data_IF_191260209680
#
_entry.id   IF_191260209680
#
_cell.length_a   1.000
_cell.length_b   1.000
_cell.length_c   1.000
_cell.angle_alpha   90.00
_cell.angle_beta   90.00
_cell.angle_gamma   90.00
#
_symmetry.space_group_name_H-M   'P 1'
#
loop_
_entity.id
_entity.type
_entity.pdbx_description
1 polymer ?
#
# COMPACT_ATOMS: atom_id res chain seq x y z
N UNK A 1 -29.00 -15.57 10.63
CA UNK A 1 -27.73 -16.29 9.81
C UNK A 1 -27.76 -15.76 8.72
N UNK A 2 -27.03 -15.29 7.52
CA UNK A 2 -27.45 -14.84 6.36
C UNK A 2 -26.82 -16.47 5.60
N UNK A 3 -28.03 -17.17 5.22
CA UNK A 3 -27.64 -18.36 4.58
C UNK A 3 -26.84 -18.42 3.14
N UNK A 4 -26.62 -17.28 2.72
CA UNK A 4 -25.75 -17.09 1.64
C UNK A 4 -24.26 -16.79 1.26
N UNK A 5 -23.73 -16.86 3.04
CA UNK A 5 -22.14 -16.96 3.29
C UNK A 5 -21.76 -18.28 3.98
N UNK A 6 -21.30 -18.90 2.83
CA UNK A 6 -21.15 -20.54 3.12
C UNK A 6 -19.74 -20.22 4.34
N UNK A 7 -19.23 -19.51 4.06
CA UNK A 7 -18.30 -19.53 5.76
C UNK A 7 -17.99 -17.61 5.96
N UNK A 8 -16.73 -17.81 6.48
CA UNK A 8 -16.19 -16.48 7.14
C UNK A 8 -15.08 -16.46 6.79
N UNK A 9 -13.99 -15.72 6.67
CA UNK A 9 -12.74 -15.63 6.18
C UNK A 9 -12.27 -14.69 7.24
N UNK A 10 -11.27 -15.44 8.19
CA UNK A 10 -10.88 -14.12 8.67
C UNK A 10 -8.87 -14.43 8.64
N UNK A 11 -9.02 -13.72 7.74
CA UNK A 11 -7.35 -13.86 7.50
C UNK A 11 -7.47 -11.57 6.99
N UNK A 12 -6.78 -11.15 6.65
CA UNK A 12 -5.86 -9.54 6.56
C UNK A 12 -6.61 -9.00 5.58
N UNK A 13 -6.86 -10.09 4.44
CA UNK A 13 -7.38 -10.24 3.22
C UNK A 13 -6.90 -11.64 2.03
N UNK A 14 -8.11 -11.61 1.15
CA UNK A 14 -9.26 -11.14 1.41
C UNK A 14 -10.05 -11.18 2.57
N UNK A 15 -11.67 -10.10 2.82
CA UNK A 15 -11.98 -10.64 3.57
C UNK A 15 -13.80 -11.23 3.05
N UNK A 16 -14.59 -11.49 4.04
CA UNK A 16 -15.60 -12.00 3.76
C UNK A 16 -16.67 -10.77 3.58
N UNK A 17 -17.30 -10.52 2.25
CA UNK A 17 -17.70 -8.96 1.83
C UNK A 17 -19.29 -9.22 2.40
N UNK A 18 -20.12 -8.75 2.96
CA UNK A 18 -21.66 -8.28 3.08
C UNK A 18 -22.59 -9.03 1.87
N UNK A 19 -23.62 -8.82 1.77
CA UNK A 19 -24.62 -9.96 1.12
C UNK A 19 -24.79 -8.03 0.21
N UNK A 20 -25.29 -7.27 0.62
CA UNK A 20 -25.04 -5.47 0.21
C UNK A 20 -23.94 -5.58 -1.13
N UNK A 21 -23.06 -5.70 -0.20
CA UNK A 21 -21.31 -5.51 -1.25
C UNK A 21 -21.83 -6.54 -2.28
N UNK A 22 -21.60 -7.81 -2.05
CA UNK A 22 -22.15 -8.46 -3.05
C UNK A 22 -23.01 -8.01 -4.12
N UNK A 23 -24.24 -7.75 -3.93
CA UNK A 23 -25.16 -7.18 -4.77
C UNK A 23 -24.53 -6.21 -5.85
N UNK A 24 -24.36 -5.20 -5.16
CA UNK A 24 -23.27 -4.31 -5.29
C UNK A 24 -22.57 -4.48 -6.86
N UNK A 25 -21.51 -5.69 -6.78
CA UNK A 25 -20.66 -5.84 -7.58
C UNK A 25 -21.47 -7.06 -8.88
N UNK A 26 -23.34 -7.13 -8.75
CA UNK A 26 -23.81 -7.44 -9.66
C UNK A 26 -24.22 -6.75 -10.99
N UNK A 27 -24.18 -5.36 -10.50
CA UNK A 27 -24.39 -4.05 -11.41
C UNK A 27 -22.95 -4.01 -12.47
N UNK A 28 -23.05 -4.43 -14.03
CA UNK A 28 -22.38 -3.68 -14.91
C UNK A 28 -22.25 -2.41 -15.22
N UNK A 29 -21.24 -1.47 -14.87
CA UNK A 29 -20.95 0.04 -15.69
C UNK A 29 -20.60 0.06 -16.63
N UNK A 30 -21.09 1.02 -17.48
CA UNK A 30 -19.79 1.62 -18.81
C UNK A 30 -19.03 2.85 -17.85
N UNK A 31 -17.40 2.57 -18.76
CA UNK A 31 -16.94 4.04 -18.01
C UNK A 31 -17.13 5.21 -18.40
N UNK A 32 -17.82 5.20 -19.31
CA UNK A 32 -18.36 6.29 -19.79
C UNK A 32 -19.52 7.08 -19.64
N UNK A 33 -20.42 6.16 -18.33
CA UNK A 33 -22.02 6.95 -18.34
C UNK A 33 -21.44 7.20 -17.04
N UNK A 34 -22.58 8.69 -16.66
CA UNK A 34 -21.95 9.57 -15.35
C UNK A 34 -22.65 8.95 -14.12
N UNK A 35 -23.16 7.70 -13.57
CA UNK A 35 -22.91 6.72 -13.10
C UNK A 35 -21.84 6.54 -12.23
N UNK A 36 -21.25 5.59 -13.32
CA UNK A 36 -19.52 5.18 -12.90
C UNK A 36 -18.90 6.26 -12.77
N UNK A 37 -18.48 7.61 -13.63
CA UNK A 37 -18.08 8.44 -12.98
C UNK A 37 -18.09 9.17 -11.76
N UNK A 38 -19.73 9.07 -11.34
CA UNK A 38 -19.95 9.68 -9.90
C UNK A 38 -19.23 8.07 -8.53
N UNK A 39 -19.64 7.24 -9.16
CA UNK A 39 -19.06 6.19 -8.16
C UNK A 39 -17.10 6.25 -8.17
N UNK A 40 -16.64 6.50 -8.86
CA UNK A 40 -15.07 6.61 -9.09
C UNK A 40 -14.90 8.27 -8.47
N UNK A 41 -15.25 9.19 -8.57
CA UNK A 41 -15.50 10.58 -8.05
C UNK A 41 -15.60 10.12 -6.19
N UNK A 42 -16.86 9.75 -5.67
CA UNK A 42 -17.22 9.42 -4.22
C UNK A 42 -16.02 8.31 -3.77
N UNK A 43 -15.80 7.19 -4.53
CA UNK A 43 -14.41 6.26 -3.96
C UNK A 43 -12.94 7.59 -3.72
N UNK A 44 -12.80 8.30 -4.45
CA UNK A 44 -11.74 8.99 -4.43
C UNK A 44 -11.89 10.01 -3.37
N UNK A 45 -12.94 11.11 -3.34
CA UNK A 45 -13.28 11.24 -2.00
C UNK A 45 -13.11 10.96 -0.51
N UNK A 46 -13.85 9.86 -0.70
CA UNK A 46 -14.01 9.09 0.94
C UNK A 46 -12.67 8.53 1.10
N UNK A 47 -11.84 7.93 0.49
CA UNK A 47 -10.28 7.59 0.31
C UNK A 47 -9.71 8.96 0.72
N UNK A 48 -9.71 9.85 0.31
CA UNK A 48 -9.07 11.03 0.68
C UNK A 48 -9.52 11.76 2.17
N UNK A 49 -10.47 11.46 2.38
CA UNK A 49 -10.76 12.25 3.93
C UNK A 49 -10.49 11.29 4.59
N UNK A 50 -10.35 9.45 4.11
CA UNK A 50 -9.51 8.89 5.11
C UNK A 50 -8.38 9.15 5.64
N UNK A 51 -7.58 9.91 4.86
CA UNK A 51 -6.16 10.16 4.57
C UNK A 51 -6.26 11.56 5.32
N UNK A 52 -7.05 12.35 5.84
CA UNK A 52 -7.05 13.37 6.16
C UNK A 52 -6.99 14.78 4.94
N UNK A 53 -7.00 14.30 4.21
CA UNK A 53 -6.30 14.99 2.59
C UNK A 53 -7.15 16.39 2.33
N UNK A 54 -7.99 17.12 2.54
CA UNK A 54 -8.77 17.92 2.20
C UNK A 54 -8.29 18.93 1.00
N UNK A 55 -7.87 19.42 0.20
CA UNK A 55 -8.22 20.21 -0.95
C UNK A 55 -6.93 20.23 -1.86
N UNK A 56 -5.45 19.57 -0.55
CA UNK A 56 -4.45 19.54 -0.91
C UNK A 56 -4.26 18.16 -1.76
N UNK A 57 -4.73 16.92 -1.24
CA UNK A 57 -4.48 15.29 -1.72
C UNK A 57 -5.50 15.27 -2.70
N UNK A 58 -5.04 14.05 -3.43
CA UNK A 58 -5.95 13.35 -4.41
C UNK A 58 -5.33 12.06 -3.84
N UNK A 59 -6.75 10.82 -4.43
CA UNK A 59 -6.86 9.62 -4.47
C UNK A 59 -6.52 9.15 -5.85
N UNK A 60 -5.01 8.45 -6.15
CA UNK A 60 -5.31 7.28 -7.53
C UNK A 60 -5.78 6.17 -7.56
N UNK A 61 -6.61 5.90 -7.90
CA UNK A 61 -6.91 4.20 -7.83
C UNK A 61 -6.08 3.54 -9.05
N UNK A 62 -5.82 2.84 -8.73
CA UNK A 62 -4.84 1.41 -9.35
C UNK A 62 -5.43 0.62 -9.27
N UNK A 63 -5.32 -0.18 -10.65
CA UNK A 63 -6.36 -1.18 -11.01
C UNK A 63 -5.15 -2.62 -10.56
N UNK A 64 -5.66 -2.76 -9.52
CA UNK A 64 -4.60 -4.12 -9.20
C UNK A 64 -4.30 -4.79 -7.82
N UNK A 65 -3.63 -5.49 -7.55
CA UNK A 65 -3.62 -5.48 -6.04
C UNK A 65 -3.04 -4.78 -5.26
N UNK A 66 -2.73 -5.12 -4.05
CA UNK A 66 -1.81 -4.05 -3.45
C UNK A 66 -0.33 -4.06 -3.36
N UNK A 67 0.00 -4.56 -4.32
CA UNK A 67 1.31 -5.41 -4.75
C UNK A 67 1.42 -4.06 -5.59
N UNK A 68 0.87 -3.94 -6.75
CA UNK A 68 0.45 -3.37 -7.63
C UNK A 68 0.55 -1.88 -7.51
N UNK A 69 -0.17 -1.06 -6.17
CA UNK A 69 -0.44 0.16 -5.89
C UNK A 69 1.17 0.28 -5.32
N UNK A 70 1.57 -0.54 -4.40
CA UNK A 70 2.72 -0.57 -3.96
C UNK A 70 4.04 -0.26 -5.02
N UNK A 71 4.32 -1.15 -6.03
CA UNK A 71 5.25 -0.87 -7.36
C UNK A 71 4.87 0.34 -8.14
N UNK A 72 3.39 0.87 -8.19
CA UNK A 72 3.33 2.27 -8.70
C UNK A 72 3.99 3.79 -7.90
N UNK A 73 3.26 3.02 -6.43
CA UNK A 73 4.27 4.48 -5.38
C UNK A 73 5.63 4.38 -5.92
N UNK A 74 6.48 3.44 -5.63
CA UNK A 74 8.04 3.32 -5.53
C UNK A 74 8.04 3.93 -7.09
N UNK A 75 7.62 3.58 -8.28
CA UNK A 75 8.10 3.40 -9.47
C UNK A 75 7.61 5.48 -9.84
N UNK A 76 6.97 5.37 -9.09
CA UNK A 76 6.20 6.57 -9.52
C UNK A 76 6.83 8.19 -8.38
N UNK A 77 7.09 7.64 -7.41
CA UNK A 77 7.73 9.30 -6.16
C UNK A 77 9.00 9.38 -6.19
N UNK A 78 9.82 8.11 -6.72
CA UNK A 78 11.40 8.23 -6.26
C UNK A 78 11.57 8.20 -7.74
N UNK A 79 12.85 9.59 -7.53
CA UNK A 79 13.45 10.46 -9.09
C UNK A 79 14.36 9.42 -9.46
N UNK A 80 15.09 9.59 -10.59
CA UNK A 80 15.83 8.72 -11.32
C UNK A 80 17.65 8.94 -10.27
N UNK A 81 17.36 10.14 -9.79
CA UNK A 81 18.66 10.14 -9.19
C UNK A 81 18.34 10.50 -7.55
N UNK A 82 17.04 9.78 -7.26
CA UNK A 82 16.79 9.33 -6.05
C UNK A 82 17.47 8.04 -5.40
N UNK A 83 17.23 8.01 -3.85
CA UNK A 83 17.68 6.39 -3.49
C UNK A 83 16.75 6.21 -2.59
N UNK A 84 16.75 5.02 -2.38
CA UNK A 84 15.09 4.11 -1.61
C UNK A 84 16.26 3.82 -0.35
N UNK A 85 15.71 4.11 1.11
CA UNK A 85 15.85 2.75 2.12
C UNK A 85 14.54 2.31 2.27
N UNK A 86 14.86 0.63 2.44
CA UNK A 86 13.97 -0.30 2.60
C UNK A 86 14.00 -0.34 4.21
N UNK A 87 13.50 -0.20 4.61
CA UNK A 87 13.37 -0.84 6.81
C UNK A 87 12.67 -2.30 6.30
N UNK A 88 12.96 -3.05 5.80
CA UNK A 88 13.19 -4.97 5.73
C UNK A 88 12.63 -5.38 7.27
N UNK A 89 11.49 -5.75 7.47
CA UNK A 89 10.89 -5.81 8.74
C UNK A 89 10.04 -7.16 8.96
N UNK A 90 9.91 -7.44 7.37
CA UNK A 90 9.47 -8.79 7.15
C UNK A 90 9.02 -9.19 5.80
N UNK A 91 8.32 -9.87 5.71
CA UNK A 91 7.88 -10.68 3.96
C UNK A 91 7.69 -9.23 2.85
N UNK A 92 6.83 -8.14 3.30
CA UNK A 92 6.50 -6.92 2.00
C UNK A 92 7.65 -6.00 2.52
N UNK A 93 8.32 -5.93 3.41
CA UNK A 93 9.49 -4.73 3.06
C UNK A 93 10.54 -5.88 2.51
N UNK A 94 11.08 -6.80 2.23
CA UNK A 94 11.51 -8.06 1.17
C UNK A 94 11.38 -7.50 -0.12
N UNK A 95 10.09 -7.60 -0.09
CA UNK A 95 9.51 -7.15 -1.68
C UNK A 95 8.99 -6.22 -2.49
N UNK A 96 9.49 -4.47 -1.05
CA UNK A 96 9.66 -3.83 -1.77
C UNK A 96 11.07 -3.20 -2.10
N UNK A 97 11.61 -4.12 -1.56
CA UNK A 97 13.24 -3.99 -2.24
C UNK A 97 13.37 -4.67 -3.43
N UNK A 98 12.77 -6.11 -3.21
CA UNK A 98 12.71 -6.23 -4.69
C UNK A 98 12.10 -5.77 -5.91
N UNK A 99 10.96 -4.65 -5.50
CA UNK A 99 10.42 -4.00 -6.56
C UNK A 99 11.31 -2.99 -7.19
N UNK A 100 12.26 -2.43 -6.08
CA UNK A 100 13.07 -1.20 -6.34
C UNK A 100 14.32 -1.80 -7.17
N UNK A 101 14.56 -2.98 -7.06
CA UNK A 101 15.64 -3.38 -7.56
C UNK A 101 15.47 -3.63 -9.62
N UNK A 102 13.90 -4.62 -9.36
CA UNK A 102 13.48 -4.58 -10.35
C UNK A 102 13.07 -3.43 -11.57
N UNK A 103 12.53 -2.53 -10.87
CA UNK A 103 12.87 -1.22 -11.24
C UNK A 103 14.00 -0.54 -11.31
N UNK A 104 15.22 -0.73 -11.34
CA UNK A 104 16.30 -0.43 -11.03
C UNK A 104 16.60 1.02 -10.55
N UNK A 105 15.80 1.01 -9.48
CA UNK A 105 15.97 2.36 -8.62
C UNK A 105 17.08 1.94 -7.39
N UNK A 106 17.59 2.96 -7.54
CA UNK A 106 18.84 3.10 -6.66
C UNK A 106 18.53 2.80 -5.25
N UNK A 107 18.57 1.99 -4.22
CA UNK A 107 18.12 1.30 -3.37
C UNK A 107 19.38 0.93 -2.16
N UNK A 108 18.98 0.62 -0.97
CA UNK A 108 19.47 0.17 0.05
C UNK A 108 18.16 -0.59 1.43
N UNK A 109 18.80 -1.81 1.50
CA UNK A 109 18.06 -2.24 2.73
C UNK A 109 18.73 -2.86 3.94
N UNK A 110 17.73 -1.93 5.15
CA UNK A 110 18.44 -2.02 6.68
C UNK A 110 17.33 -3.27 6.64
N UNK A 111 17.72 -4.52 7.34
CA UNK A 111 16.82 -5.24 7.83
C UNK A 111 16.73 -4.95 8.95
N UNK A 112 16.00 -5.43 9.63
CA UNK A 112 15.07 -6.15 11.28
C UNK A 112 14.71 -7.52 11.23
N UNK A 113 14.17 -7.48 13.11
CA UNK A 113 13.63 -8.48 13.39
C UNK A 113 12.92 -8.20 12.56
N UNK A 114 11.70 -9.91 12.28
CA UNK A 114 10.48 -9.79 12.06
C UNK A 114 9.56 -9.82 13.04
N UNK A 115 9.84 -10.02 14.39
CA UNK A 115 9.08 -9.71 15.94
C UNK A 115 9.76 -8.73 16.95
N UNK A 116 10.44 -8.30 16.27
CA UNK A 116 10.82 -6.53 16.87
C UNK A 116 10.87 -5.42 16.34
N UNK A 117 10.00 -4.17 17.04
CA UNK A 117 9.92 -2.69 16.60
C UNK A 117 11.44 -2.19 15.39
N UNK A 118 11.07 -1.50 15.01
CA UNK A 118 12.16 -0.91 13.96
C UNK A 118 12.64 0.27 15.03
N UNK A 119 13.84 -0.23 14.98
CA UNK A 119 15.06 0.76 15.78
C UNK A 119 15.15 2.15 15.23
N UNK A 120 14.09 3.33 15.65
CA UNK A 120 14.44 4.33 15.15
C UNK A 120 15.91 4.71 14.69
N UNK A 121 16.52 4.69 16.08
CA UNK A 121 18.50 5.69 16.08
C UNK A 121 18.86 4.51 15.32
N UNK A 122 18.63 3.30 15.10
CA UNK A 122 19.40 2.76 13.73
C UNK A 122 19.13 3.33 12.43
N UNK A 123 17.84 3.57 12.29
CA UNK A 123 17.59 4.13 10.92
C UNK A 123 17.88 5.75 11.35
N UNK A 124 18.06 6.96 11.79
CA UNK A 124 18.70 7.71 11.96
C UNK A 124 20.39 7.77 11.48
N UNK A 125 20.90 6.76 11.86
CA UNK A 125 22.20 6.52 11.82
C UNK A 125 22.64 6.71 10.47
N UNK A 126 21.66 5.66 9.91
CA UNK A 126 22.13 5.07 8.07
C UNK A 126 21.85 6.66 7.89
N UNK A 127 20.40 7.34 7.56
CA UNK A 127 20.35 8.55 7.21
C UNK A 127 21.48 9.28 7.35
N UNK A 128 22.13 9.29 8.26
CA UNK A 128 22.97 10.39 8.64
C UNK A 128 24.15 10.16 7.84
N UNK A 129 24.56 8.63 7.78
CA UNK A 129 25.94 8.29 7.16
C UNK A 129 26.17 8.05 5.45
N UNK A 130 24.39 8.30 4.83
CA UNK A 130 24.23 8.01 3.77
C UNK A 130 23.46 9.52 3.05
N UNK A 131 23.95 10.54 2.98
CA UNK A 131 22.84 11.64 2.47
C UNK A 131 22.37 11.97 0.75
N UNK A 132 22.21 10.49 -0.03
CA UNK A 132 22.32 10.24 -1.01
C UNK A 132 20.74 9.82 -0.67
N UNK A 133 20.16 8.97 0.43
CA UNK A 133 18.79 8.77 0.57
C UNK A 133 17.76 9.81 0.73
N UNK A 134 16.82 9.63 0.30
CA UNK A 134 15.90 10.35 -0.31
C UNK A 134 14.19 10.50 -0.04
N UNK A 135 14.22 8.87 -0.04
CA UNK A 135 13.26 8.48 0.39
C UNK A 135 13.52 6.88 1.20
N UNK A 136 12.05 6.74 2.18
CA UNK A 136 12.08 5.90 3.26
C UNK A 136 11.02 5.02 2.84
N UNK A 137 11.00 3.57 2.98
CA UNK A 137 9.96 2.89 2.93
C UNK A 137 9.95 1.95 3.79
N UNK A 138 8.53 2.01 4.60
CA UNK A 138 8.56 0.80 5.90
C UNK A 138 6.85 0.34 5.92
N UNK A 139 7.10 -1.13 6.04
CA UNK A 139 5.43 -1.52 6.05
C UNK A 139 5.37 -1.45 7.52
N UNK A 140 4.03 -0.75 7.82
CA UNK A 140 3.15 -0.70 9.07
C UNK A 140 2.33 -1.18 8.67
N UNK A 141 2.26 -2.51 10.02
CA UNK A 141 1.47 -3.67 9.92
C UNK A 141 1.87 -4.64 9.05
N UNK A 142 3.23 -5.43 9.38
CA UNK A 142 3.32 -6.86 8.91
C UNK A 142 2.33 -7.69 9.09
N UNK A 143 1.60 -8.08 7.94
CA UNK A 143 0.21 -8.56 8.15
C UNK A 143 0.87 -10.38 8.68
N UNK A 144 2.35 -10.90 8.05
CA UNK A 144 2.78 -12.32 8.32
C UNK A 144 3.30 -12.27 10.12
N UNK A 145 3.34 -11.15 10.34
CA UNK A 145 3.61 -11.47 12.34
C UNK A 145 2.45 -10.53 13.15
N UNK A 146 1.99 -9.69 12.33
CA UNK A 146 1.20 -8.60 13.33
C UNK A 146 2.18 -7.56 13.57
N UNK A 147 2.92 -7.49 13.77
CA UNK A 147 4.00 -6.32 14.18
C UNK A 147 3.38 -4.83 13.56
N UNK A 148 3.17 -4.00 14.13
CA UNK A 148 2.62 -2.43 13.92
C UNK A 148 3.76 -1.74 14.40
#
# INVERSE_FOLDING_TARGET
MDEDIPYLLLTPGPLTTSRTVKQAMLHDYCTWDNDYHKIVSDVRHRVCGLAGGGAVYTTVLMQGSGTFAVEATVGSCIPADGKLLVLDNGAYGRRIAQIAERLRINHSALTFSEIDPVDAARVERELTADPQITHVALVHCETTTGLL
#
